data_IF_351899099827
#
_entry.id   IF_351899099827
#
_cell.length_a   1.000
_cell.length_b   1.000
_cell.length_c   1.000
_cell.angle_alpha   90.00
_cell.angle_beta   90.00
_cell.angle_gamma   90.00
#
_symmetry.space_group_name_H-M   'P 1'
#
loop_
_entity.id
_entity.type
_entity.pdbx_description
1 polymer ?
#
# COMPACT_ATOMS: atom_id res chain seq x y z
N UNK A 1 12.93 4.12 12.58
CA UNK A 1 11.92 5.24 12.80
C UNK A 1 11.09 4.71 11.55
N UNK A 2 9.71 4.64 12.17
CA UNK A 2 8.64 4.50 11.16
C UNK A 2 7.64 3.35 11.30
N UNK A 3 6.55 3.99 11.89
CA UNK A 3 5.13 4.05 11.41
C UNK A 3 4.38 4.98 12.64
N UNK A 4 4.94 6.21 12.92
CA UNK A 4 4.72 7.39 13.69
C UNK A 4 4.42 8.95 12.42
N UNK A 5 3.39 9.24 12.45
CA UNK A 5 3.54 10.57 11.55
C UNK A 5 3.87 11.64 12.65
N UNK A 6 3.84 12.69 11.95
CA UNK A 6 4.40 13.96 12.24
C UNK A 6 3.50 14.24 13.56
N UNK A 7 1.70 14.17 12.75
CA UNK A 7 0.93 14.70 13.83
C UNK A 7 1.11 13.90 15.25
N UNK A 8 1.50 12.93 15.56
CA UNK A 8 1.35 12.13 16.59
C UNK A 8 2.62 12.88 17.31
N UNK A 9 3.60 14.33 17.00
CA UNK A 9 4.33 14.82 17.59
C UNK A 9 3.63 15.52 18.45
N UNK A 10 2.45 15.92 17.97
CA UNK A 10 1.29 16.99 18.18
C UNK A 10 0.45 16.50 19.33
N UNK A 11 0.50 15.21 19.52
CA UNK A 11 -0.61 14.67 20.30
C UNK A 11 -2.02 14.07 20.10
N UNK A 12 -2.02 14.34 18.55
CA UNK A 12 -3.61 14.28 18.17
C UNK A 12 -3.59 12.51 17.40
N UNK A 13 -4.40 11.29 18.38
CA UNK A 13 -4.23 9.92 17.88
C UNK A 13 -5.52 10.46 17.53
N UNK A 14 -5.42 9.88 16.15
CA UNK A 14 -6.88 9.39 15.41
C UNK A 14 -7.01 8.23 14.74
N UNK A 15 -7.99 7.71 14.59
CA UNK A 15 -8.33 6.54 13.36
C UNK A 15 -7.22 6.73 12.16
N UNK A 16 -6.90 8.17 11.49
CA UNK A 16 -6.13 8.34 10.37
C UNK A 16 -4.57 8.13 10.73
N UNK A 17 -4.68 8.15 12.17
CA UNK A 17 -3.52 7.90 12.26
C UNK A 17 -3.01 5.88 11.82
N UNK A 18 -3.90 5.27 12.01
CA UNK A 18 -3.96 3.93 12.01
C UNK A 18 -4.21 3.57 10.76
N UNK A 19 -4.94 4.21 10.44
CA UNK A 19 -4.81 4.01 8.45
C UNK A 19 -3.23 4.32 7.54
N UNK A 20 -2.93 5.02 8.50
CA UNK A 20 -1.18 5.77 7.71
C UNK A 20 -0.45 4.80 8.47
N UNK A 21 -0.48 4.07 9.18
CA UNK A 21 0.51 3.03 9.78
C UNK A 21 0.13 2.13 9.58
N UNK A 22 -1.28 0.78 8.46
CA UNK A 22 -2.14 0.56 7.89
C UNK A 22 -1.46 0.32 6.59
N UNK A 23 -1.15 1.65 5.79
CA UNK A 23 -1.07 2.00 4.96
C UNK A 23 0.76 1.56 4.48
N UNK A 24 1.31 2.02 5.71
CA UNK A 24 3.02 1.73 5.56
C UNK A 24 3.22 -0.01 5.72
N UNK A 25 2.06 -0.60 6.69
CA UNK A 25 2.69 -2.52 6.62
C UNK A 25 2.33 -3.07 4.98
N UNK A 26 1.03 -2.48 4.65
CA UNK A 26 0.57 -2.50 3.30
C UNK A 26 1.83 -2.73 2.11
N UNK A 27 2.58 -1.69 2.26
CA UNK A 27 3.57 -1.55 1.35
C UNK A 27 4.87 -2.84 1.57
N UNK A 28 4.94 -2.46 3.09
CA UNK A 28 6.01 -3.29 3.20
C UNK A 28 5.68 -4.64 3.21
N UNK A 29 4.65 -5.22 3.48
CA UNK A 29 4.42 -6.54 2.60
C UNK A 29 4.20 -6.83 0.98
N UNK A 30 3.70 -6.02 0.43
CA UNK A 30 4.17 -5.90 -1.19
C UNK A 30 5.72 -5.60 -1.39
N UNK A 31 6.52 -4.86 -0.88
CA UNK A 31 7.54 -4.55 -1.08
C UNK A 31 8.51 -5.46 -0.68
N UNK A 32 8.19 -6.32 0.39
CA UNK A 32 9.53 -6.99 1.03
C UNK A 32 10.17 -6.07 1.94
N UNK A 33 10.26 -4.66 2.07
CA UNK A 33 11.33 -3.54 2.35
C UNK A 33 10.52 -2.83 3.67
N UNK A 34 11.33 -3.43 4.61
CA UNK A 34 10.66 -2.75 5.61
C UNK A 34 11.21 -1.04 6.39
N UNK A 35 11.84 -0.71 5.30
CA UNK A 35 12.09 0.97 5.25
C UNK A 35 11.24 1.78 3.76
N UNK A 36 10.33 2.34 5.06
CA UNK A 36 9.47 3.33 4.89
C UNK A 36 10.10 4.57 5.03
N UNK A 37 10.22 5.73 4.10
CA UNK A 37 9.23 6.23 3.40
C UNK A 37 10.54 5.17 2.29
N UNK A 38 9.02 5.00 0.84
CA UNK A 38 10.04 4.95 -0.65
C UNK A 38 10.14 6.19 -1.60
N UNK A 39 11.11 5.69 -2.04
CA UNK A 39 11.92 6.62 -2.63
C UNK A 39 10.83 7.45 -3.64
N UNK A 40 10.95 8.97 -2.66
CA UNK A 40 10.23 9.76 -3.26
C UNK A 40 10.29 10.79 -4.34
N UNK A 41 11.41 10.13 -5.12
CA UNK A 41 11.71 10.85 -6.62
C UNK A 41 11.13 9.92 -7.50
N UNK A 42 10.53 9.12 -7.24
CA UNK A 42 9.87 8.08 -8.26
C UNK A 42 7.96 8.22 -7.95
N UNK A 43 7.26 8.38 -9.16
CA UNK A 43 5.82 9.02 -9.37
C UNK A 43 5.03 7.93 -8.99
N UNK A 44 3.94 7.51 -8.35
CA UNK A 44 3.01 6.77 -7.77
C UNK A 44 2.70 5.72 -8.90
N UNK A 45 2.78 5.84 -9.95
CA UNK A 45 2.44 5.50 -11.31
C UNK A 45 3.64 4.32 -11.83
N UNK A 46 4.95 5.19 -11.77
CA UNK A 46 6.02 4.26 -12.28
C UNK A 46 6.11 3.54 -10.73
N UNK A 47 6.28 3.53 -9.51
CA UNK A 47 6.21 2.75 -8.42
C UNK A 47 5.06 1.38 -8.56
N UNK A 48 4.63 1.84 -8.76
CA UNK A 48 3.26 0.70 -9.24
C UNK A 48 3.51 -0.18 -10.17
N UNK A 49 3.72 0.49 -11.85
CA UNK A 49 4.68 -0.39 -12.81
C UNK A 49 5.29 -1.25 -12.27
N UNK A 50 6.77 -0.92 -11.46
CA UNK A 50 8.06 -1.36 -11.27
C UNK A 50 7.92 -2.70 -10.28
N UNK A 51 6.96 -2.40 -9.32
CA UNK A 51 6.25 -3.53 -8.05
C UNK A 51 5.76 -4.62 -8.76
N UNK A 52 4.77 -4.32 -9.34
CA UNK A 52 4.01 -5.01 -10.18
C UNK A 52 4.15 -5.92 -11.56
N UNK A 53 5.52 -5.44 -11.99
CA UNK A 53 6.09 -6.05 -12.81
C UNK A 53 6.58 -7.51 -11.94
N UNK A 54 7.45 -6.87 -10.99
CA UNK A 54 8.43 -7.92 -9.84
C UNK A 54 7.62 -9.22 -9.43
N UNK A 55 6.08 -8.81 -9.05
CA UNK A 55 4.78 -9.59 -8.85
C UNK A 55 4.61 -10.90 -9.99
N UNK A 56 4.56 -9.98 -11.15
CA UNK A 56 3.81 -10.53 -12.19
C UNK A 56 5.19 -11.92 -12.12
N UNK A 57 6.60 -11.85 -12.64
CA UNK A 57 7.54 -11.95 -12.65
C UNK A 57 7.48 -13.33 -11.57
N UNK A 58 7.51 -13.22 -10.45
CA UNK A 58 7.29 -14.19 -9.60
C UNK A 58 6.01 -15.18 -9.15
N UNK A 59 5.02 -14.35 -10.05
CA UNK A 59 4.11 -15.32 -10.12
C UNK A 59 3.72 -16.60 -11.09
N UNK A 60 4.73 -15.96 -12.34
CA UNK A 60 4.75 -16.85 -13.56
C UNK A 60 5.92 -17.84 -13.42
N UNK A 61 6.53 -17.79 -12.33
CA UNK A 61 7.72 -18.90 -11.69
C UNK A 61 6.72 -19.95 -10.78
N UNK A 62 5.88 -19.37 -10.21
CA UNK A 62 5.19 -20.46 -9.27
C UNK A 62 4.29 -21.30 -9.75
N UNK A 63 4.33 -22.76 -9.82
CA UNK A 63 3.86 -24.03 -10.74
C UNK A 63 2.36 -24.26 -10.14
N UNK A 64 2.22 -23.73 -9.35
CA UNK A 64 0.92 -24.04 -8.62
C UNK A 64 -0.39 -22.54 -8.56
N UNK A 65 0.08 -21.70 -9.33
CA UNK A 65 -0.67 -20.78 -9.71
C UNK A 65 -1.64 -20.44 -10.76
N UNK A 66 -2.69 -20.04 -10.19
CA UNK A 66 -4.06 -20.58 -11.32
C UNK A 66 -4.53 -19.35 -12.08
N UNK A 67 -4.01 -17.92 -11.39
CA UNK A 67 -4.75 -16.54 -12.69
C UNK A 67 -3.53 -15.90 -12.43
N UNK A 68 -2.40 -15.89 -12.99
CA UNK A 68 -0.89 -14.36 -12.67
C UNK A 68 -2.13 -13.35 -12.59
N UNK A 69 -3.31 -12.58 -13.84
CA UNK A 69 -3.25 -11.88 -14.02
C UNK A 69 -4.54 -11.12 -12.79
N UNK A 70 -5.62 -12.03 -12.46
CA UNK A 70 -6.55 -12.22 -11.23
C UNK A 70 -5.48 -11.65 -9.62
N UNK A 71 -4.20 -12.12 -9.95
CA UNK A 71 -3.28 -11.71 -8.83
C UNK A 71 -2.98 -10.74 -9.18
N UNK A 72 -2.08 -10.03 -10.26
CA UNK A 72 -1.71 -9.04 -10.52
C UNK A 72 -3.09 -7.97 -10.40
N UNK A 73 -3.83 -8.20 -10.33
CA UNK A 73 -4.93 -6.80 -10.47
C UNK A 73 -5.25 -6.89 -8.75
N UNK A 74 -4.76 -7.71 -8.18
CA UNK A 74 -5.55 -7.60 -6.49
C UNK A 74 -4.36 -7.43 -5.44
N UNK A 75 -3.01 -7.22 -6.04
CA UNK A 75 -1.41 -6.52 -5.98
C UNK A 75 -1.55 -5.23 -6.43
N UNK A 76 -1.66 -4.76 -7.39
CA UNK A 76 -2.00 -3.74 -8.34
C UNK A 76 -3.24 -3.03 -7.13
N UNK A 77 -4.41 -3.24 -6.49
CA UNK A 77 -5.31 -2.94 -5.87
C UNK A 77 -4.73 -2.32 -4.96
N UNK A 78 -4.39 -3.41 -4.37
CA UNK A 78 -3.42 -3.40 -2.96
C UNK A 78 -2.13 -2.30 -2.54
N UNK A 79 -1.41 -2.20 -3.29
CA UNK A 79 -0.49 -1.37 -3.63
C UNK A 79 -1.13 0.67 -3.76
N UNK A 80 -2.34 0.56 -4.34
CA UNK A 80 -2.88 2.04 -4.49
C UNK A 80 -3.68 2.00 -3.50
N UNK A 81 -4.07 1.22 -2.36
CA UNK A 81 -4.62 1.17 -1.40
C UNK A 81 -3.49 1.65 -0.18
N UNK A 82 -2.50 1.00 -0.09
CA UNK A 82 -0.83 1.46 0.91
C UNK A 82 -0.52 3.01 0.54
N UNK A 83 -0.56 3.60 -1.17
CA UNK A 83 -0.41 4.45 -1.24
C UNK A 83 -1.10 5.67 -1.04
N UNK A 84 -2.57 5.32 -0.90
CA UNK A 84 -3.66 6.74 -0.61
C UNK A 84 -3.85 6.76 0.92
N UNK A 85 -3.49 5.47 2.05
CA UNK A 85 -3.67 5.30 2.95
C UNK A 85 -2.16 6.29 3.58
N UNK A 86 -0.75 6.24 3.12
CA UNK A 86 0.04 7.12 3.47
C UNK A 86 -0.32 8.32 3.16
N UNK A 87 -1.10 8.99 2.71
CA UNK A 87 -1.19 10.26 2.04
C UNK A 87 -0.88 11.11 3.52
N UNK A 88 0.05 12.09 3.03
CA UNK A 88 0.44 12.99 4.10
C UNK A 88 -0.60 13.87 4.52
N UNK A 89 -1.74 14.30 3.72
CA UNK A 89 -2.78 15.00 4.23
C UNK A 89 -3.75 13.68 4.45
N UNK A 90 -4.19 14.00 5.58
CA UNK A 90 -4.94 13.32 6.87
C UNK A 90 -6.42 13.10 5.83
N UNK A 91 -6.95 14.28 5.44
CA UNK A 91 -8.40 14.25 4.94
C UNK A 91 -8.32 13.63 3.16
N UNK A 92 -6.94 13.42 3.10
CA UNK A 92 -7.36 12.12 1.77
C UNK A 92 -7.21 10.72 2.27
N UNK A 93 -7.07 10.40 3.38
CA UNK A 93 -6.64 8.93 4.00
C UNK A 93 -8.13 8.32 3.80
N UNK A 94 -8.34 7.22 3.54
CA UNK A 94 -9.65 6.68 3.17
C UNK A 94 -10.14 6.18 4.55
N UNK A 95 -11.21 5.95 5.09
CA UNK A 95 -11.84 5.09 6.18
C UNK A 95 -11.13 3.57 6.27
N UNK A 96 -11.88 3.04 7.17
CA UNK A 96 -11.53 1.63 6.99
C UNK A 96 -12.68 1.04 6.43
N UNK A 97 -13.76 1.71 6.50
CA UNK A 97 -14.74 1.29 5.71
C UNK A 97 -14.72 1.21 4.22
N UNK A 98 -14.11 2.05 3.67
CA UNK A 98 -13.98 2.06 2.40
C UNK A 98 -12.85 1.66 1.81
N UNK A 99 -11.80 0.74 2.76
CA UNK A 99 -10.13 0.19 2.34
C UNK A 99 -11.30 -1.39 2.42
N UNK A 100 -12.12 -1.52 3.16
CA UNK A 100 -12.96 -2.83 2.72
C UNK A 100 -13.51 -3.23 1.42
N UNK A 101 -14.25 -2.24 1.32
CA UNK A 101 -14.73 -2.14 0.02
C UNK A 101 -13.91 -2.25 -1.14
N UNK A 102 -12.64 -1.30 -1.17
CA UNK A 102 -12.24 -1.01 -2.28
C UNK A 102 -11.15 -2.63 -2.29
N UNK A 103 -10.47 -3.54 -0.83
CA UNK A 103 -10.26 -4.64 -1.20
C UNK A 103 -11.29 -5.54 -2.00
N UNK A 104 -12.70 -5.78 -1.44
CA UNK A 104 -13.29 -6.56 -2.26
C UNK A 104 -13.88 -6.27 -3.24
N UNK A 105 -13.47 -5.34 -4.22
CA UNK A 105 -13.82 -4.77 -5.62
C UNK A 105 -14.79 -4.39 -5.57
N UNK A 106 -15.65 -3.91 -4.54
CA UNK A 106 -16.89 -3.29 -4.76
C UNK A 106 -16.88 -1.95 -4.90
#
# INVERSE_FOLDING_TARGET
RGYILPEYFRGIITPKSDIFSLGVVILEVITGHRNYPYDIRRSSEDFIKSELQKWRTALQEEPTMKSVDKDCKQIKRCIQIGLICVNLDRTKRPTMKEIINMLQGV
#
